data_IF_238072925403
#
_entry.id   IF_238072925403
#
_cell.length_a   1.000
_cell.length_b   1.000
_cell.length_c   1.000
_cell.angle_alpha   90.00
_cell.angle_beta   90.00
_cell.angle_gamma   90.00
#
_symmetry.space_group_name_H-M   'P 1'
#
loop_
_entity.id
_entity.type
_entity.pdbx_description
1 polymer ?
#
# COMPACT_ATOMS: atom_id res chain seq x y z
N UNK A 1 2.83 39.84 -17.21
CA UNK A 1 2.85 38.65 -17.27
C UNK A 1 3.50 37.98 -19.02
N UNK A 2 4.31 38.03 -19.15
CA UNK A 2 4.70 37.49 -20.40
C UNK A 2 5.18 35.71 -20.36
N UNK A 3 4.21 35.17 -21.01
CA UNK A 3 4.20 33.93 -21.33
C UNK A 3 5.17 33.38 -22.35
N UNK A 4 6.03 32.63 -22.10
CA UNK A 4 6.84 32.11 -23.31
C UNK A 4 6.42 30.52 -23.85
N UNK A 5 5.95 29.91 -25.19
CA UNK A 5 5.30 29.37 -25.82
C UNK A 5 6.58 27.70 -25.56
N UNK A 6 6.32 27.32 -25.06
CA UNK A 6 6.81 25.69 -24.85
C UNK A 6 7.04 24.58 -25.75
N UNK A 7 5.67 24.39 -26.03
CA UNK A 7 5.49 23.45 -26.88
C UNK A 7 4.25 23.74 -27.62
N UNK A 8 4.00 23.34 -29.21
CA UNK A 8 2.69 23.49 -29.85
C UNK A 8 2.44 21.97 -30.04
N UNK A 9 1.23 21.30 -30.40
CA UNK A 9 1.03 19.74 -31.06
C UNK A 9 -0.34 20.66 -31.97
N UNK A 10 -0.11 19.90 -33.03
CA UNK A 10 -0.98 19.79 -34.52
C UNK A 10 -1.05 18.21 -34.72
N UNK A 11 -2.57 18.20 -33.75
CA UNK A 11 -2.50 16.61 -34.29
C UNK A 11 -4.40 16.34 -34.32
N UNK A 12 -5.20 17.53 -33.51
CA UNK A 12 -6.23 17.55 -34.34
C UNK A 12 -6.75 17.84 -35.75
N UNK A 13 -7.42 17.22 -36.84
CA UNK A 13 -8.16 18.10 -37.83
C UNK A 13 -8.64 18.72 -37.73
N UNK A 14 -9.62 19.32 -36.60
CA UNK A 14 -10.56 20.89 -36.55
C UNK A 14 -10.50 20.89 -35.44
N UNK A 15 -11.28 22.12 -34.95
CA UNK A 15 -11.44 23.11 -33.78
C UNK A 15 -11.22 22.51 -32.63
N UNK A 16 -10.79 22.12 -31.48
CA UNK A 16 -10.73 21.61 -30.27
C UNK A 16 -11.64 22.29 -29.17
N UNK A 17 -12.88 21.67 -28.82
CA UNK A 17 -13.71 21.99 -27.95
C UNK A 17 -13.80 21.86 -26.58
N UNK A 18 -13.00 20.90 -26.33
CA UNK A 18 -13.04 21.12 -24.92
C UNK A 18 -11.55 20.54 -24.02
N UNK A 19 -10.83 20.80 -23.51
CA UNK A 19 -9.85 20.12 -22.40
C UNK A 19 -10.09 20.14 -21.03
N UNK A 20 -9.62 18.69 -20.91
CA UNK A 20 -10.02 18.49 -18.99
C UNK A 20 -8.31 17.92 -18.97
N UNK A 21 -8.04 18.35 -17.66
CA UNK A 21 -6.81 17.02 -17.26
C UNK A 21 -6.72 15.95 -17.02
N UNK A 22 -6.16 14.92 -16.61
CA UNK A 22 -6.10 13.67 -16.30
C UNK A 22 -5.12 13.75 -14.93
N UNK A 23 -5.78 13.54 -13.73
CA UNK A 23 -5.36 13.82 -12.44
C UNK A 23 -5.12 12.24 -11.96
N UNK A 24 -4.45 11.21 -12.04
CA UNK A 24 -4.23 9.90 -11.11
C UNK A 24 -3.04 10.34 -10.50
N UNK A 25 -2.64 9.26 -9.59
CA UNK A 25 -1.77 9.40 -8.41
C UNK A 25 -0.88 8.85 -9.14
N UNK A 26 -0.65 8.07 -10.31
CA UNK A 26 0.06 7.56 -10.98
C UNK A 26 0.62 8.22 -12.39
N UNK A 27 -0.17 8.77 -12.90
CA UNK A 27 -0.29 9.27 -14.09
C UNK A 27 -1.01 10.61 -14.24
N UNK A 28 -0.60 11.47 -14.54
CA UNK A 28 -0.97 13.39 -15.22
C UNK A 28 -0.62 13.25 -16.97
N UNK A 29 -1.92 14.21 -17.52
CA UNK A 29 -2.37 14.21 -18.84
C UNK A 29 -3.24 15.13 -19.22
N UNK A 30 -3.45 14.79 -20.10
CA UNK A 30 -4.54 15.64 -20.60
C UNK A 30 -5.51 14.84 -21.54
N UNK A 31 -6.84 15.42 -21.59
CA UNK A 31 -8.01 14.61 -22.63
C UNK A 31 -8.11 15.94 -23.57
N UNK A 32 -8.23 15.66 -24.78
CA UNK A 32 -9.16 16.61 -25.79
C UNK A 32 -10.01 16.04 -26.76
N UNK A 33 -10.70 16.88 -26.58
CA UNK A 33 -11.97 16.74 -27.31
C UNK A 33 -12.31 17.87 -29.24
N UNK A 34 -12.45 17.07 -30.04
CA UNK A 34 -12.25 18.38 -31.41
C UNK A 34 -13.63 17.94 -32.15
N UNK A 35 -14.18 18.84 -33.11
CA UNK A 35 -14.90 18.92 -33.90
C UNK A 35 -14.76 17.80 -34.97
N UNK A 36 -13.48 17.18 -35.15
CA UNK A 36 -13.13 16.17 -36.01
C UNK A 36 -13.43 14.67 -35.52
N UNK A 37 -14.34 14.30 -34.52
CA UNK A 37 -15.06 13.80 -33.91
C UNK A 37 -14.11 12.66 -33.41
N UNK A 38 -12.58 13.53 -32.78
CA UNK A 38 -11.89 12.45 -32.14
C UNK A 38 -11.64 12.62 -30.68
N UNK A 39 -11.60 12.14 -29.34
CA UNK A 39 -11.18 12.21 -28.62
C UNK A 39 -9.95 11.63 -27.98
N UNK A 40 -8.61 12.46 -27.87
CA UNK A 40 -7.53 12.34 -27.85
C UNK A 40 -6.92 12.43 -26.22
N UNK A 41 -6.10 11.30 -25.72
CA UNK A 41 -5.45 11.92 -24.33
C UNK A 41 -3.72 11.64 -24.29
N UNK A 42 -3.55 12.63 -23.45
CA UNK A 42 -2.55 12.92 -23.87
C UNK A 42 -1.31 12.95 -22.23
N UNK A 43 -0.03 12.69 -22.74
CA UNK A 43 0.63 12.69 -21.62
C UNK A 43 0.80 14.11 -21.13
N UNK A 44 1.50 14.60 -19.68
CA UNK A 44 1.93 16.27 -19.23
C UNK A 44 2.54 16.68 -20.27
N UNK A 45 3.84 15.80 -21.19
CA UNK A 45 4.69 15.87 -22.08
C UNK A 45 4.09 16.52 -23.56
N UNK A 46 2.53 16.40 -23.87
CA UNK A 46 1.87 15.86 -24.93
C UNK A 46 2.44 15.00 -26.12
N UNK A 47 2.91 14.10 -25.57
CA UNK A 47 2.77 12.82 -25.90
C UNK A 47 1.58 12.16 -25.91
N UNK A 48 0.90 11.69 -27.30
CA UNK A 48 -0.18 10.68 -27.67
C UNK A 48 0.04 9.97 -26.83
N UNK A 49 -0.94 9.38 -25.89
CA UNK A 49 -1.39 8.59 -25.30
C UNK A 49 -1.99 7.10 -26.55
N UNK A 50 -3.02 7.63 -26.63
CA UNK A 50 -4.05 7.48 -27.83
C UNK A 50 -5.47 8.09 -28.05
N UNK A 51 -6.16 8.02 -29.13
CA UNK A 51 -7.74 7.96 -29.36
C UNK A 51 -8.83 7.08 -28.56
N UNK A 52 -9.60 7.46 -27.86
CA UNK A 52 -11.02 7.46 -27.84
C UNK A 52 -11.77 7.33 -28.91
N UNK A 53 -12.28 6.53 -29.07
CA UNK A 53 -13.25 6.37 -30.25
C UNK A 53 -14.64 6.12 -29.99
N UNK A 54 -15.56 7.78 -29.86
CA UNK A 54 -16.72 8.02 -29.67
C UNK A 54 -18.19 6.79 -30.02
N UNK A 55 -17.67 7.09 -31.87
CA UNK A 55 -18.90 6.46 -32.55
C UNK A 55 -19.14 5.25 -32.34
N UNK A 56 -17.67 4.32 -31.51
CA UNK A 56 -18.19 2.68 -31.07
C UNK A 56 -17.44 2.81 -29.80
N UNK A 57 -18.45 1.84 -29.10
CA UNK A 57 -17.93 1.39 -27.60
C UNK A 57 -16.44 0.69 -27.89
N UNK A 58 -16.06 0.25 -29.47
CA UNK A 58 -14.79 -0.80 -29.51
C UNK A 58 -14.06 0.12 -28.86
N UNK A 59 -13.25 -0.02 -27.88
CA UNK A 59 -11.69 0.31 -27.32
C UNK A 59 -10.50 0.19 -28.39
N UNK A 60 -9.87 1.45 -28.90
CA UNK A 60 -9.18 1.61 -29.60
C UNK A 60 -7.71 0.78 -29.68
N UNK A 61 -7.48 -0.93 -30.67
CA UNK A 61 -6.62 -1.48 -29.88
C UNK A 61 -5.27 -0.83 -29.75
N UNK A 62 -5.37 0.12 -30.50
CA UNK A 62 -3.57 1.04 -30.40
C UNK A 62 -3.55 1.62 -29.21
N UNK A 63 -4.59 1.58 -28.90
CA UNK A 63 -5.18 2.58 -27.21
C UNK A 63 -4.53 2.06 -25.99
N UNK A 64 -3.24 2.35 -25.62
CA UNK A 64 -2.62 1.69 -24.30
C UNK A 64 -2.77 3.06 -23.03
N UNK A 65 -3.30 2.94 -21.66
CA UNK A 65 -3.81 3.82 -21.15
C UNK A 65 -2.51 3.67 -20.27
N UNK A 66 -1.75 4.64 -19.73
CA UNK A 66 -0.74 4.38 -19.33
C UNK A 66 -0.35 4.38 -17.65
N UNK A 67 -1.73 3.46 -16.96
CA UNK A 67 -1.38 3.56 -15.88
C UNK A 67 -1.49 2.05 -15.49
N UNK A 68 -1.13 1.98 -14.26
CA UNK A 68 -0.23 0.69 -13.52
C UNK A 68 -1.00 0.65 -12.20
N UNK A 69 -1.93 1.04 -12.07
CA UNK A 69 -2.97 0.87 -10.86
C UNK A 69 -2.85 -0.71 -9.98
N UNK A 70 -2.74 -0.94 -10.70
CA UNK A 70 -2.58 -2.56 -10.47
C UNK A 70 -1.81 -3.22 -10.26
N UNK A 71 -0.77 -2.63 -9.91
CA UNK A 71 0.81 -2.63 -9.44
C UNK A 71 0.88 -2.00 -8.18
N UNK A 72 0.03 -0.81 -8.30
CA UNK A 72 0.18 0.41 -7.12
C UNK A 72 -0.61 -0.32 -5.98
N UNK A 73 -2.18 -0.66 -6.16
CA UNK A 73 -2.34 -0.98 -5.37
C UNK A 73 -2.08 -2.34 -4.67
N UNK A 74 -1.21 -3.65 -5.37
CA UNK A 74 -0.86 -4.52 -5.04
C UNK A 74 1.00 -4.01 -3.83
N UNK A 75 1.13 -3.03 -4.37
CA UNK A 75 2.06 -2.75 -3.25
C UNK A 75 2.09 -2.07 -2.09
N UNK A 76 0.69 -1.11 -2.30
CA UNK A 76 -0.21 -0.93 -1.50
C UNK A 76 -0.76 -2.21 -0.66
N UNK A 77 -1.07 -3.20 -0.90
CA UNK A 77 -1.73 -4.57 -0.12
C UNK A 77 -0.45 -4.89 0.69
N UNK A 78 1.17 -4.95 0.08
CA UNK A 78 1.98 -5.66 0.27
C UNK A 78 2.52 -5.17 1.60
N UNK A 79 2.73 -3.70 0.97
CA UNK A 79 2.73 -2.85 2.28
C UNK A 79 1.90 -2.83 3.82
N UNK A 80 0.86 -2.56 3.14
CA UNK A 80 -0.19 -3.06 4.28
C UNK A 80 0.26 -4.65 5.73
N UNK A 81 0.37 -5.37 4.47
CA UNK A 81 0.55 -7.01 5.14
C UNK A 81 2.07 -6.91 6.25
N UNK A 82 3.04 -6.42 4.95
CA UNK A 82 4.41 -6.12 6.22
C UNK A 82 4.44 -5.33 7.64
N UNK A 83 3.37 -4.52 7.39
CA UNK A 83 2.96 -3.74 8.34
C UNK A 83 2.29 -4.77 9.73
N UNK A 84 1.46 -5.81 9.52
CA UNK A 84 0.75 -6.13 9.80
C UNK A 84 1.31 -7.26 10.75
N UNK A 85 2.32 -8.29 9.74
CA UNK A 85 3.56 -9.18 10.52
C UNK A 85 4.51 -8.42 11.52
N UNK A 86 4.77 -6.98 11.12
CA UNK A 86 5.62 -6.39 12.22
C UNK A 86 4.97 -6.38 13.75
N UNK A 87 3.76 -5.80 13.85
CA UNK A 87 2.74 -5.83 14.59
C UNK A 87 2.84 -7.50 14.93
N UNK A 88 2.81 -8.32 14.81
CA UNK A 88 2.15 -9.65 14.85
C UNK A 88 3.40 -10.23 15.42
N UNK A 89 4.78 -9.62 14.76
CA UNK A 89 6.09 -10.48 15.83
C UNK A 89 6.47 -9.55 17.00
N UNK A 90 6.12 -8.16 16.76
CA UNK A 90 6.53 -7.07 18.29
C UNK A 90 5.27 -8.08 19.26
N UNK A 91 3.66 -8.43 18.74
CA UNK A 91 3.17 -9.16 19.67
C UNK A 91 3.73 -10.44 20.47
N UNK A 92 4.86 -11.23 19.59
CA UNK A 92 5.05 -12.36 19.82
C UNK A 92 6.38 -12.50 20.75
N UNK A 93 6.83 -11.03 20.55
CA UNK A 93 8.36 -11.30 21.26
C UNK A 93 7.92 -10.47 22.80
N UNK A 94 6.52 -9.77 22.93
CA UNK A 94 5.93 -9.69 24.29
C UNK A 94 5.70 -10.64 25.30
N UNK A 95 4.99 -11.54 23.85
CA UNK A 95 4.52 -12.72 25.18
C UNK A 95 5.69 -13.92 25.37
N UNK A 96 6.67 -13.97 24.43
CA UNK A 96 8.06 -14.84 24.71
C UNK A 96 8.56 -14.52 26.05
N UNK A 97 8.52 -12.99 26.39
CA UNK A 97 9.58 -12.27 27.26
C UNK A 97 8.33 -12.65 28.33
N UNK A 98 7.01 -12.65 28.32
CA UNK A 98 6.30 -13.39 29.67
C UNK A 98 6.15 -15.10 30.06
N UNK A 99 6.42 -15.54 28.99
CA UNK A 99 6.53 -17.17 29.07
C UNK A 99 7.96 -17.57 29.94
N UNK A 100 9.13 -16.08 29.65
CA UNK A 100 10.43 -16.98 30.51
C UNK A 100 10.11 -16.47 31.85
N UNK A 101 9.52 -16.93 32.58
CA UNK A 101 9.58 -17.48 33.92
C UNK A 101 11.14 -17.84 34.24
N UNK A 102 11.56 -17.56 35.27
CA UNK A 102 13.16 -18.09 35.57
C UNK A 102 12.84 -19.49 36.34
N UNK A 103 13.28 -20.24 35.77
CA UNK A 103 13.07 -21.46 36.43
C UNK A 103 13.51 -21.99 38.09
N UNK A 104 15.20 -20.79 38.43
CA UNK A 104 15.14 -20.29 39.31
C UNK A 104 13.67 -20.79 40.73
N UNK A 105 12.97 -19.82 40.79
CA UNK A 105 11.50 -20.47 41.26
C UNK A 105 10.88 -21.17 41.78
N UNK A 106 11.09 -22.50 40.84
CA UNK A 106 11.04 -24.03 41.48
C UNK A 106 11.16 -24.63 42.42
N UNK A 107 12.63 -24.49 42.42
CA UNK A 107 14.06 -25.23 43.33
C UNK A 107 13.55 -24.66 44.61
N UNK A 108 12.74 -23.14 44.70
CA UNK A 108 12.60 -23.02 46.42
C UNK A 108 11.27 -23.60 47.17
N UNK A 109 10.42 -24.76 46.63
CA UNK A 109 9.63 -25.19 47.75
C UNK A 109 9.77 -27.09 48.42
N UNK A 110 10.68 -27.63 48.02
CA UNK A 110 11.14 -28.43 49.14
C UNK A 110 12.02 -28.21 50.16
N UNK A 111 11.86 -27.78 51.11
CA UNK A 111 12.52 -27.74 52.04
C UNK A 111 11.40 -27.82 53.19
N UNK A 112 11.15 -29.50 53.58
CA UNK A 112 11.44 -30.23 54.92
C UNK A 112 10.54 -29.69 55.93
N UNK A 113 9.69 -29.75 56.43
CA UNK A 113 8.34 -30.08 57.40
C UNK A 113 9.26 -31.21 58.28
N UNK A 114 10.81 -31.32 58.98
CA UNK A 114 10.58 -32.64 59.80
C UNK A 114 9.79 -32.10 60.88
N UNK A 115 9.09 -33.52 61.17
CA UNK A 115 8.22 -32.98 62.46
C UNK A 115 8.98 -33.39 63.59
N UNK A 116 9.34 -32.24 64.81
CA UNK A 116 9.73 -32.82 66.19
C UNK A 116 8.52 -33.61 66.89
N UNK A 117 8.85 -34.65 66.97
CA UNK A 117 8.58 -35.31 68.34
C UNK A 117 9.04 -35.48 69.76
N UNK A 118 8.46 -34.51 70.12
CA UNK A 118 8.72 -34.59 71.69
C UNK A 118 9.07 -35.38 72.45
N UNK A 119 9.83 -36.18 73.32
CA UNK A 119 10.93 -36.97 74.19
C UNK A 119 10.27 -35.79 75.53
N UNK A 120 9.52 -36.55 76.05
CA UNK A 120 9.59 -36.22 77.67
C UNK A 120 10.09 -37.44 78.17
N UNK A 121 11.52 -37.54 79.09
CA UNK A 121 12.09 -38.47 79.90
C UNK A 121 12.12 -37.56 81.15
N UNK A 122 11.84 -37.76 82.02
CA UNK A 122 12.65 -38.00 83.60
C UNK A 122 11.31 -38.73 84.59
N UNK A 123 11.79 -39.56 84.97
CA UNK A 123 12.42 -40.21 86.29
C UNK A 123 12.04 -39.48 87.85
N UNK A 124 11.22 -39.94 88.73
CA UNK A 124 11.61 -41.06 89.76
C UNK A 124 10.79 -41.83 90.36
#
# INVERSE_FOLDING_TARGET
MTGVLIREVKAHQDVITSLAPIELEDCQGLISSSKDMKVRTWSRGFDMWGNLNQKTDREDPKWKFPTNKKFLEQEKEIAEVELLIDKVDMKLKHRRKKLVVDDSTLQKKEVIKQKSRANWFKMQ
#
